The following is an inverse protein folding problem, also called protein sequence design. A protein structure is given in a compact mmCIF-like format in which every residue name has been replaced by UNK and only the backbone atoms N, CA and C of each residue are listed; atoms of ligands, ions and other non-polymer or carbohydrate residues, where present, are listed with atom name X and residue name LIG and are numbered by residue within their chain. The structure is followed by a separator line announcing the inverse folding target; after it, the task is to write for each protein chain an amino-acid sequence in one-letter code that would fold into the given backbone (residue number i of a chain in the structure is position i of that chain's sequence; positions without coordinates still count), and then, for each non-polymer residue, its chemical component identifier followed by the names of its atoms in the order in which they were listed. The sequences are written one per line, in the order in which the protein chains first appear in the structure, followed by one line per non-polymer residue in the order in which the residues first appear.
data_IF_835183484031
#
_entry.id   IF_835183484031
#
_cell.length_a   1.000
_cell.length_b   1.000
_cell.length_c   1.000
_cell.angle_alpha   90.00
_cell.angle_beta   90.00
_cell.angle_gamma   90.00
#
_symmetry.space_group_name_H-M   'P 1'
#
loop_
_entity.id
_entity.type
_entity.pdbx_description
1 polymer ?
#
# COMPACT_ATOMS: atom_id res chain seq x y z
N UNK A 1 20.78 -5.39 -9.71
CA UNK A 1 19.65 -4.49 -8.48
C UNK A 1 18.63 -3.83 -9.55
N UNK A 2 19.12 -3.75 -10.59
CA UNK A 2 18.26 -2.90 -11.69
C UNK A 2 16.68 -4.43 -12.12
N UNK A 3 16.97 -5.35 -11.99
CA UNK A 3 16.13 -6.65 -12.34
C UNK A 3 15.36 -7.16 -11.30
N UNK A 4 15.58 -6.71 -10.30
CA UNK A 4 14.46 -7.02 -9.00
C UNK A 4 13.41 -5.51 -8.19
N UNK A 5 12.68 -5.20 -9.38
CA UNK A 5 11.88 -3.54 -9.16
C UNK A 5 10.73 -3.71 -8.71
N UNK A 6 10.20 -5.10 -8.83
CA UNK A 6 8.83 -4.94 -8.60
C UNK A 6 8.50 -5.40 -7.28
N UNK A 7 7.08 -4.23 -7.15
CA UNK A 7 6.67 -4.63 -5.59
C UNK A 7 5.80 -6.34 -5.67
N UNK A 8 5.84 -6.78 -4.69
CA UNK A 8 4.93 -7.97 -4.60
C UNK A 8 3.25 -7.41 -4.84
N UNK A 9 2.84 -7.87 -6.31
CA UNK A 9 1.63 -8.14 -6.54
C UNK A 9 1.00 -8.61 -6.33
N UNK A 10 -0.47 -7.96 -4.99
CA UNK A 10 -1.61 -9.03 -4.27
C UNK A 10 -2.13 -10.13 -5.60
N UNK A 11 -2.20 -11.26 -5.72
CA UNK A 11 -2.31 -12.81 -6.77
C UNK A 11 -4.19 -12.35 -6.33
N UNK A 12 -4.47 -11.85 -7.74
CA UNK A 12 -6.09 -12.30 -7.07
C UNK A 12 -6.61 -13.86 -6.90
N UNK A 13 -5.97 -14.77 -7.27
CA UNK A 13 -6.29 -15.80 -6.11
C UNK A 13 -6.09 -15.54 -4.58
N UNK A 14 -5.25 -14.74 -4.19
CA UNK A 14 -5.27 -14.27 -2.82
C UNK A 14 -6.26 -13.37 -2.35
N UNK A 15 -6.78 -13.02 -2.85
CA UNK A 15 -7.64 -11.99 -3.35
C UNK A 15 -9.04 -12.82 -3.08
N UNK A 16 -9.48 -13.73 -3.93
CA UNK A 16 -10.55 -14.53 -3.58
C UNK A 16 -10.74 -15.60 -2.73
N UNK A 17 -9.14 -16.04 -1.87
CA UNK A 17 -9.29 -17.05 -0.63
C UNK A 17 -9.48 -16.24 0.79
N UNK A 18 -9.14 -14.97 0.51
CA UNK A 18 -9.10 -13.82 1.58
C UNK A 18 -10.79 -13.60 1.77
N UNK A 19 -11.47 -13.45 0.65
CA UNK A 19 -13.17 -13.19 0.24
C UNK A 19 -13.96 -14.59 1.01
N UNK A 20 -13.23 -15.50 0.33
CA UNK A 20 -14.13 -16.75 0.58
C UNK A 20 -13.76 -17.15 2.15
N UNK A 21 -12.65 -16.71 3.10
CA UNK A 21 -12.68 -16.77 4.36
C UNK A 21 -13.80 -15.85 5.02
N UNK A 22 -13.85 -14.80 4.55
CA UNK A 22 -14.67 -13.79 5.11
C UNK A 22 -15.71 -14.06 5.36
N UNK A 23 -16.49 -14.27 3.59
CA UNK A 23 -17.48 -15.31 3.81
C UNK A 23 -18.24 -16.43 4.96
N UNK A 24 -16.84 -17.48 4.71
CA UNK A 24 -16.83 -18.50 6.10
C UNK A 24 -17.10 -18.07 7.00
N UNK A 25 -16.20 -17.08 7.45
CA UNK A 25 -16.16 -16.46 8.99
C UNK A 25 -17.49 -15.40 9.60
N UNK A 26 -17.80 -14.90 8.33
CA UNK A 26 -18.86 -14.21 8.47
C UNK A 26 -18.71 -12.35 9.42
N UNK A 27 -17.39 -12.23 8.52
CA UNK A 27 -16.95 -11.05 8.86
C UNK A 27 -16.99 -10.19 7.13
N UNK A 28 -16.96 -8.82 7.65
CA UNK A 28 -16.85 -7.57 6.92
C UNK A 28 -15.27 -7.25 6.29
N UNK A 29 -15.33 -7.01 4.61
CA UNK A 29 -14.27 -6.89 4.43
C UNK A 29 -14.25 -5.40 4.06
N UNK A 30 -13.37 -4.57 4.70
CA UNK A 30 -13.21 -3.03 3.76
C UNK A 30 -12.16 -3.04 3.52
N UNK A 31 -12.35 -1.74 2.23
CA UNK A 31 -10.98 -1.11 1.39
C UNK A 31 -10.84 0.58 1.31
N UNK A 32 -9.45 0.79 1.70
CA UNK A 32 -9.06 2.37 1.69
C UNK A 32 -8.21 2.07 0.54
N UNK A 33 -7.94 3.49 0.12
CA UNK A 33 -6.85 4.16 -0.61
C UNK A 33 -6.12 4.73 -0.52
N UNK A 34 -4.93 5.14 -0.45
CA UNK A 34 -3.85 5.81 0.01
C UNK A 34 -3.48 6.83 -1.28
N UNK A 35 -3.62 7.95 -0.83
CA UNK A 35 -3.79 9.31 -1.58
C UNK A 35 -1.87 9.58 -1.74
N UNK A 36 -1.99 9.39 -3.15
CA UNK A 36 -0.60 9.63 -3.91
C UNK A 36 0.56 8.48 -2.93
N UNK A 37 0.17 7.45 -3.12
CA UNK A 37 1.07 6.25 -2.43
C UNK A 37 2.14 6.72 -2.83
N UNK A 38 2.84 6.58 -4.07
CA UNK A 38 4.02 6.62 -4.00
C UNK A 38 4.83 7.55 -3.41
N UNK A 39 4.23 8.54 -3.17
CA UNK A 39 5.30 10.45 -2.92
C UNK A 39 5.72 9.74 -1.43
N UNK A 40 5.15 8.57 -0.53
CA UNK A 40 5.58 8.21 0.52
C UNK A 40 6.66 6.87 0.35
N UNK A 41 7.12 6.75 -0.98
CA UNK A 41 8.32 5.70 -0.92
C UNK A 41 9.15 6.83 -1.22
N UNK A 42 10.63 6.52 -0.42
CA UNK A 42 11.57 7.06 -1.20
C UNK A 42 12.86 6.01 -1.98
N UNK A 43 12.83 6.86 -3.19
CA UNK A 43 13.51 6.06 -4.07
C UNK A 43 15.03 5.80 -3.82
N UNK A 44 16.13 4.51 -3.62
CA UNK A 44 17.51 4.67 -3.46
C UNK A 44 18.41 5.12 -4.40
N UNK A 45 17.55 4.80 -5.81
CA UNK A 45 18.22 4.63 -6.69
C UNK A 45 18.38 6.60 -7.45
N UNK A 46 19.38 6.92 -8.16
CA UNK A 46 19.34 8.12 -8.65
C UNK A 46 18.75 8.66 -9.86
N UNK A 47 17.86 9.23 -9.30
CA UNK A 47 16.72 9.44 -10.73
C UNK A 47 17.10 10.97 -10.88
N UNK A 48 16.99 11.72 -12.42
CA UNK A 48 16.64 12.81 -12.73
C UNK A 48 15.64 13.09 -13.57
N UNK A 49 14.98 13.86 -13.58
CA UNK A 49 14.07 14.26 -14.69
C UNK A 49 14.56 15.70 -14.96
N UNK A 50 14.09 16.10 -16.85
CA UNK A 50 14.22 17.47 -17.13
C UNK A 50 12.84 18.29 -16.25
N UNK A 51 13.63 19.36 -16.43
CA UNK A 51 12.33 20.24 -15.83
C UNK A 51 11.24 20.69 -16.44
N UNK A 52 9.84 20.38 -15.64
CA UNK A 52 8.86 20.16 -15.83
C UNK A 52 8.58 21.68 -16.72
N UNK A 53 7.43 21.66 -17.62
CA UNK A 53 6.49 22.59 -18.39
C UNK A 53 6.64 23.79 -17.18
N UNK A 54 6.57 24.82 -17.14
CA UNK A 54 5.99 25.55 -16.45
C UNK A 54 7.09 26.08 -15.41
N UNK A 55 8.34 25.50 -14.99
CA UNK A 55 9.06 25.12 -13.59
C UNK A 55 10.87 25.23 -14.23
N UNK A 56 10.96 25.55 -15.48
CA UNK A 56 12.44 25.84 -16.35
C UNK A 56 13.04 26.99 -15.72
N UNK A 57 14.06 26.83 -15.18
CA UNK A 57 15.05 27.79 -14.77
C UNK A 57 15.31 28.56 -16.01
N UNK A 58 15.02 30.18 -16.05
CA UNK A 58 15.94 30.75 -17.63
C UNK A 58 16.83 30.89 -17.46
N UNK A 59 17.31 30.97 -16.12
CA UNK A 59 18.92 30.46 -16.39
C UNK A 59 20.14 29.58 -16.71
N UNK A 60 19.17 28.51 -16.37
CA UNK A 60 20.09 27.38 -16.20
C UNK A 60 18.60 26.22 -16.87
N UNK A 61 18.54 26.46 -18.27
CA UNK A 61 17.74 25.67 -19.00
C UNK A 61 18.23 24.14 -19.01
N UNK A 62 19.71 24.26 -18.95
CA UNK A 62 19.93 22.50 -19.30
C UNK A 62 20.30 21.96 -17.85
N UNK A 63 19.53 22.63 -16.85
CA UNK A 63 19.70 21.42 -15.33
C UNK A 63 18.62 20.51 -15.73
N UNK A 64 18.66 19.49 -14.54
CA UNK A 64 17.42 18.69 -14.32
C UNK A 64 17.38 18.81 -12.59
N UNK A 65 16.03 18.23 -12.18
CA UNK A 65 15.67 17.69 -11.06
C UNK A 65 16.35 16.82 -11.13
N UNK A 66 16.97 16.36 -9.29
CA UNK A 66 16.90 14.90 -8.45
C UNK A 66 15.60 15.02 -8.02
N UNK A 67 15.05 13.47 -8.37
CA UNK A 67 13.83 12.62 -7.67
C UNK A 67 14.33 12.49 -6.32
N UNK A 68 13.16 12.51 -5.38
CA UNK A 68 14.08 12.24 -3.78
C UNK A 68 12.84 11.59 -3.31
N UNK A 69 11.60 11.36 -4.28
CA UNK A 69 10.71 10.56 -3.68
C UNK A 69 9.65 9.73 -4.92
N UNK A 70 9.83 8.78 -4.95
CA UNK A 70 8.77 7.71 -6.06
C UNK A 70 7.49 8.27 -6.42
N UNK A 71 7.54 8.47 -7.74
CA UNK A 71 6.75 9.05 -8.59
C UNK A 71 6.05 8.20 -9.53
N UNK A 72 4.40 8.61 -10.19
CA UNK A 72 3.96 7.75 -10.85
C UNK A 72 5.30 7.67 -12.29
N UNK A 73 4.51 6.58 -12.64
CA UNK A 73 5.63 6.21 -14.01
C UNK A 73 7.00 5.70 -13.75
N UNK A 74 7.94 5.84 -12.59
CA UNK A 74 8.91 5.29 -12.73
C UNK A 74 8.66 3.60 -11.87
N UNK A 75 9.53 2.92 -12.54
CA UNK A 75 9.15 0.84 -12.20
C UNK A 75 9.46 0.45 -10.87
N UNK A 76 10.34 1.84 -10.14
CA UNK A 76 10.62 1.57 -8.71
C UNK A 76 9.29 1.71 -7.88
N UNK A 77 8.61 3.09 -8.50
CA UNK A 77 7.60 3.48 -7.28
C UNK A 77 6.66 2.43 -6.40
N UNK A 78 6.27 1.31 -7.18
CA UNK A 78 5.30 0.68 -6.36
C UNK A 78 6.14 -0.23 -5.03
N UNK A 79 7.64 -0.12 -5.61
CA UNK A 79 8.33 -1.07 -4.63
C UNK A 79 8.84 -0.52 -3.43
N UNK A 80 9.16 0.88 -3.90
CA UNK A 80 9.38 1.43 -2.77
C UNK A 80 8.09 1.89 -1.86
N UNK A 81 7.20 2.29 -2.00
CA UNK A 81 5.74 2.41 -1.57
C UNK A 81 5.59 0.93 -0.68
N UNK A 82 5.58 -0.12 -1.41
CA UNK A 82 5.38 -1.27 -0.55
C UNK A 82 6.56 -1.49 0.58
N UNK A 83 7.81 -0.97 0.53
CA UNK A 83 8.26 -1.35 1.41
C UNK A 83 8.61 -0.28 2.50
N UNK A 84 8.05 1.21 2.14
CA UNK A 84 7.45 2.02 3.20
C UNK A 84 5.98 1.33 4.32
N UNK A 85 5.13 0.89 3.42
CA UNK A 85 3.81 0.51 3.74
C UNK A 85 4.37 -0.83 4.98
N UNK A 86 5.16 -1.54 4.42
CA UNK A 86 5.18 -3.20 5.09
C UNK A 86 6.27 -2.98 6.19
N UNK A 87 7.51 -2.10 6.33
CA UNK A 87 8.02 -1.69 7.02
C UNK A 87 6.99 -0.52 8.47
N UNK A 88 6.05 -0.23 7.83
CA UNK A 88 5.28 0.42 9.30
C UNK A 88 4.55 -0.42 9.68
N UNK A 89 3.37 -1.34 8.82
CA UNK A 89 2.79 -2.53 9.29
C UNK A 89 3.83 -3.43 10.12
N UNK A 90 4.46 -3.72 9.87
CA UNK A 90 5.34 -4.58 10.60
C UNK A 90 6.06 -4.15 12.22
N UNK A 91 6.10 -2.47 11.54
CA UNK A 91 6.56 -1.53 13.20
C UNK A 91 5.23 -1.30 14.37
N UNK A 92 3.84 -1.86 13.82
CA UNK A 92 2.73 -1.81 14.28
C UNK A 92 1.87 -3.31 14.78
N UNK A 93 3.24 -4.27 14.76
CA UNK A 93 3.11 -5.77 15.61
C UNK A 93 1.92 -6.25 14.26
N UNK A 94 2.07 -5.94 12.79
CA UNK A 94 1.43 -6.92 12.23
C UNK A 94 2.84 -7.63 11.69
N UNK A 95 2.16 -9.06 11.33
CA UNK A 95 3.34 -10.39 10.84
C UNK A 95 2.80 -10.07 9.38
N UNK A 96 3.99 -10.28 8.62
CA UNK A 96 3.87 -10.42 7.28
C UNK A 96 4.10 -12.24 6.81
N UNK A 97 2.57 -12.72 6.08
CA UNK A 97 3.01 -14.00 5.86
C UNK A 97 4.06 -14.65 4.62
N UNK A 98 4.08 -15.79 5.18
CA UNK A 98 5.54 -16.19 4.33
C UNK A 98 5.35 -17.19 2.98
N UNK A 99 4.29 -16.88 2.44
CA UNK A 99 3.52 -17.61 1.37
C UNK A 99 3.09 -16.42 0.40
N UNK A 100 2.00 -15.65 0.81
CA UNK A 100 1.84 -14.09 0.12
C UNK A 100 2.37 -12.98 0.77
N UNK A 101 3.48 -12.33 0.55
CA UNK A 101 4.26 -11.18 1.02
C UNK A 101 3.33 -10.00 0.97
N UNK A 102 2.30 -9.94 -0.14
CA UNK A 102 0.97 -9.09 0.78
C UNK A 102 0.05 -9.27 1.36
N UNK A 103 0.12 -10.03 2.05
CA UNK A 103 -0.60 -10.48 3.11
C UNK A 103 -0.50 -10.37 4.78
N UNK A 104 -1.13 -9.59 5.23
CA UNK A 104 -0.45 -9.41 7.10
C UNK A 104 -1.41 -9.98 7.84
N UNK A 105 -1.55 -9.99 8.86
CA UNK A 105 -2.01 -10.23 9.85
C UNK A 105 -1.41 -9.90 11.33
N UNK A 106 -2.67 -9.31 11.74
CA UNK A 106 -2.05 -8.79 13.58
C UNK A 106 -3.58 -9.89 14.51
N UNK A 107 -2.54 -10.19 15.23
CA UNK A 107 -3.77 -11.42 16.43
C UNK A 107 -3.54 -10.93 17.27
N UNK A 108 -4.73 -10.63 17.95
CA UNK A 108 -5.61 -10.26 19.31
C UNK A 108 -5.64 -11.60 19.94
N UNK A 109 -5.87 -11.77 21.26
CA UNK A 109 -6.33 -12.68 21.97
C UNK A 109 -7.33 -13.93 21.21
N UNK A 110 -8.83 -12.92 21.13
CA UNK A 110 -10.05 -13.72 20.29
C UNK A 110 -10.00 -13.07 18.98
N UNK A 111 -9.28 -12.39 18.28
CA UNK A 111 -9.61 -11.41 17.48
C UNK A 111 -8.69 -11.29 16.33
N UNK A 112 -8.63 -11.03 15.27
CA UNK A 112 -7.76 -10.77 14.79
C UNK A 112 -8.24 -9.74 13.01
N UNK A 113 -6.55 -9.20 12.39
CA UNK A 113 -7.19 -8.38 11.38
C UNK A 113 -6.03 -9.34 10.18
N UNK A 114 -6.73 -9.29 9.18
CA UNK A 114 -5.98 -9.66 7.63
C UNK A 114 -5.83 -8.28 6.98
N UNK A 115 -5.15 -8.03 6.32
CA UNK A 115 -4.61 -6.50 5.80
C UNK A 115 -3.58 -7.12 4.36
N UNK A 116 -4.82 -7.01 3.08
CA UNK A 116 -4.14 -7.66 2.02
C UNK A 116 -3.89 -6.22 1.48
N UNK A 117 -2.29 -5.82 0.74
CA UNK A 117 -2.43 -4.83 -0.46
C UNK A 117 -2.10 -4.97 -1.53
N UNK A 118 -3.03 -4.34 -2.54
CA UNK A 118 -3.03 -4.34 -4.08
C UNK A 118 -2.54 -2.92 -4.34
N UNK A 119 -1.38 -2.65 -4.68
CA UNK A 119 -0.79 -1.46 -4.86
C UNK A 119 -1.09 -0.58 -3.93
N UNK A 120 -2.14 0.09 -4.72
CA UNK A 120 -2.46 2.04 -3.48
C UNK A 120 -3.34 1.45 -3.04
N UNK A 121 -4.50 0.24 -3.22
CA UNK A 121 -5.60 -0.16 -2.44
C UNK A 121 -4.94 -0.72 -1.06
N UNK A 122 -5.85 -0.43 -0.08
CA UNK A 122 -5.75 -1.87 1.05
C UNK A 122 -6.70 -2.25 1.24
N UNK A 123 -6.76 -3.59 1.15
CA UNK A 123 -8.32 -4.48 1.28
C UNK A 123 -7.83 -5.01 2.64
N UNK A 124 -9.13 -5.05 4.21
CA UNK A 124 -9.08 -5.77 5.14
C UNK A 124 -9.87 -5.91 5.50
N UNK A 125 -9.74 -6.98 6.60
CA UNK A 125 -11.52 -7.84 7.36
C UNK A 125 -10.48 -8.28 8.72
N UNK A 126 -11.67 -8.40 9.32
CA UNK A 126 -11.92 -8.07 10.94
C UNK A 126 -12.68 -8.95 11.59
N UNK A 127 -12.53 -9.74 12.29
CA UNK A 127 -13.22 -10.37 13.31
C UNK A 127 -14.52 -9.32 14.29
N UNK A 128 -13.62 -7.97 14.77
CA UNK A 128 -14.41 -7.54 15.48
C UNK A 128 -14.32 -5.67 14.68
N UNK A 129 -15.37 -4.98 15.01
CA UNK A 129 -15.53 -3.96 14.55
C UNK A 129 -14.59 -2.60 14.92
N UNK A 130 -14.19 -2.71 16.28
CA UNK A 130 -13.89 -1.85 17.07
C UNK A 130 -12.04 -2.08 16.67
N UNK A 131 -11.53 -3.11 15.92
CA UNK A 131 -10.41 -3.28 15.58
C UNK A 131 -10.14 -2.20 14.16
N UNK A 132 -11.74 -2.47 13.43
CA UNK A 132 -11.47 -1.28 12.30
C UNK A 132 -11.14 0.05 12.41
N UNK A 133 -11.60 0.74 13.27
CA UNK A 133 -11.49 2.07 14.03
C UNK A 133 -9.80 2.19 14.19
N UNK A 134 -8.81 0.93 15.14
CA UNK A 134 -7.96 1.05 15.56
C UNK A 134 -6.69 0.79 14.71
N UNK A 135 -7.05 0.33 13.43
CA UNK A 135 -6.82 0.16 12.18
C UNK A 135 -6.71 1.53 11.09
N UNK A 136 -7.65 1.91 11.40
CA UNK A 136 -8.29 3.16 10.13
C UNK A 136 -7.33 4.62 10.67
N UNK A 137 -7.34 4.42 12.15
CA UNK A 137 -6.75 5.59 12.84
C UNK A 137 -5.03 5.65 12.99
N UNK A 138 -4.62 3.84 12.98
CA UNK A 138 -2.76 3.94 12.46
C UNK A 138 -2.68 4.45 11.50
N UNK A 139 -3.59 4.25 10.15
CA UNK A 139 -3.56 4.34 9.13
C UNK A 139 -3.10 5.73 8.51
N UNK A 140 -4.19 6.40 9.07
CA UNK A 140 -4.33 8.01 9.37
C UNK A 140 -3.55 8.68 9.80
N UNK A 141 -2.43 8.19 10.66
CA UNK A 141 -1.43 8.51 11.18
C UNK A 141 -0.22 8.49 10.79
N UNK A 142 -0.05 8.00 9.95
CA UNK A 142 1.29 8.12 8.50
C UNK A 142 1.01 8.65 7.23
N UNK A 143 0.28 8.08 7.24
CA UNK A 143 -1.07 8.18 5.49
C UNK A 143 -2.28 9.29 5.32
N UNK A 144 -2.28 9.96 4.37
CA UNK A 144 -3.04 10.20 3.98
C UNK A 144 -4.61 9.52 3.28
N UNK A 145 -5.38 9.40 3.90
CA UNK A 145 -6.47 7.96 3.42
C UNK A 145 -7.15 8.76 2.77
N UNK A 146 -8.21 7.54 1.77
CA UNK A 146 -9.61 7.97 1.15
C UNK A 146 -10.66 7.54 2.69
N UNK A 147 -11.60 8.02 2.33
CA UNK A 147 -12.72 7.30 2.74
C UNK A 147 -12.89 6.11 2.91
N UNK A 148 -12.98 5.07 4.07
CA UNK A 148 -13.18 3.49 4.33
C UNK A 148 -14.77 3.43 3.78
N UNK A 149 -14.35 2.07 2.96
CA UNK A 149 -15.30 1.79 2.76
C UNK A 149 -16.00 0.29 2.68
N UNK A 150 -16.88 0.01 2.76
CA UNK A 150 -17.17 -1.84 2.73
C UNK A 150 -16.78 -2.32 1.13
N UNK A 151 -16.12 -3.24 1.07
CA UNK A 151 -15.82 -3.79 -0.38
C UNK A 151 -16.92 -4.25 -0.71
N UNK A 152 -18.23 -3.96 -1.57
CA UNK A 152 -19.30 -4.05 -2.40
C UNK A 152 -19.05 -5.05 -3.51
N UNK A 153 -17.57 -3.54 -4.23
CA UNK A 153 -17.02 -4.64 -5.43
C UNK A 153 -15.71 -4.72 -5.43
N UNK A 154 -15.02 -5.54 -6.82
CA UNK A 154 -13.73 -5.77 -6.48
C UNK A 154 -13.73 -5.76 -8.03
N UNK A 155 -12.68 -4.75 -8.69
CA UNK A 155 -12.75 -5.01 -10.64
C UNK A 155 -11.90 -5.98 -10.54
N UNK A 156 -12.68 -7.23 -11.35
CA UNK A 156 -12.01 -8.26 -12.03
C UNK A 156 -12.73 -9.26 -10.93
N UNK A 157 -13.38 -9.11 -9.83
CA UNK A 157 -14.15 -10.04 -9.15
C UNK A 157 -16.11 -9.89 -8.99
#
# INVERSE_FOLDING_TARGET
DYDEVFAPVARIKAIRILLAYASFMGFTVYQMDVKSAFLYGTIDEEVYVMQPPGFQDPTFPAKVYKVEKAMYGLHQAPRAWYGTLSKYLLKNGFQRDTIDQTLFIRRQIEDFILVQVYMDDINFGLSNPQLCREFEALMHEKFQMSAMGELNFFLGL
#
